data_IF_186418336318
#
_entry.id   IF_186418336318
#
_cell.length_a   1.000
_cell.length_b   1.000
_cell.length_c   1.000
_cell.angle_alpha   90.00
_cell.angle_beta   90.00
_cell.angle_gamma   90.00
#
_symmetry.space_group_name_H-M   'P 1'
#
loop_
_entity.id
_entity.type
_entity.pdbx_description
1 polymer ?
#
# COMPACT_ATOMS: atom_id res chain seq x y z
N UNK A 1 10.45 -0.42 32.31
CA UNK A 1 10.95 -1.26 32.29
C UNK A 1 10.60 -1.91 31.33
N UNK A 2 10.01 -1.80 30.20
CA UNK A 2 9.76 -2.40 29.19
C UNK A 2 10.35 -2.32 27.82
N UNK A 3 11.41 -1.44 27.84
CA UNK A 3 12.28 -1.27 26.44
C UNK A 3 13.46 -1.84 26.66
N UNK A 4 14.10 -2.66 27.81
CA UNK A 4 14.94 -3.89 27.70
C UNK A 4 14.40 -5.02 27.27
N UNK A 5 13.47 -5.63 27.56
CA UNK A 5 12.87 -7.05 26.51
C UNK A 5 13.33 -6.86 25.11
N UNK A 6 13.04 -5.58 24.45
CA UNK A 6 13.00 -5.46 22.95
C UNK A 6 14.56 -5.55 22.68
N UNK A 7 15.67 -4.97 23.53
CA UNK A 7 16.74 -5.03 23.30
C UNK A 7 17.99 -5.71 23.87
N UNK A 8 17.33 -7.52 23.81
CA UNK A 8 18.03 -8.02 24.60
C UNK A 8 18.41 -9.28 23.77
N UNK A 9 18.10 -9.35 22.73
CA UNK A 9 18.58 -9.50 20.84
C UNK A 9 20.13 -8.91 21.00
N UNK A 10 19.80 -7.70 20.87
CA UNK A 10 20.59 -6.67 20.32
C UNK A 10 21.95 -6.44 21.52
N UNK A 11 22.04 -6.99 22.53
CA UNK A 11 22.92 -7.30 23.99
C UNK A 11 23.76 -8.10 23.84
N UNK A 12 23.54 -9.28 22.82
CA UNK A 12 23.91 -10.39 23.08
C UNK A 12 25.40 -10.35 22.05
N UNK A 13 26.50 -11.22 22.61
CA UNK A 13 27.21 -11.08 21.10
C UNK A 13 27.33 -11.89 20.29
N UNK A 14 27.25 -11.39 18.60
CA UNK A 14 27.09 -12.69 17.63
C UNK A 14 27.88 -13.52 17.65
N UNK A 15 27.18 -14.96 16.77
CA UNK A 15 28.18 -16.02 16.91
C UNK A 15 29.72 -15.83 16.00
N UNK A 16 30.94 -16.42 16.38
CA UNK A 16 32.62 -15.80 15.93
C UNK A 16 32.32 -17.46 15.35
N UNK A 17 32.05 -18.06 14.11
CA UNK A 17 32.84 -18.55 13.52
C UNK A 17 33.54 -18.50 12.23
N UNK A 18 34.95 -19.61 12.28
CA UNK A 18 35.69 -19.25 10.59
C UNK A 18 34.57 -19.83 9.83
N UNK A 19 35.45 -19.30 8.76
CA UNK A 19 35.04 -19.63 7.49
C UNK A 19 35.18 -21.15 6.94
N UNK A 20 36.16 -21.74 7.78
CA UNK A 20 36.64 -23.28 8.17
C UNK A 20 35.73 -24.23 8.64
N UNK A 21 35.62 -23.81 9.74
CA UNK A 21 34.27 -23.89 10.46
C UNK A 21 32.92 -24.27 9.92
N UNK A 22 32.72 -23.05 9.62
CA UNK A 22 31.64 -23.09 8.51
C UNK A 22 31.49 -23.99 7.36
N UNK A 23 32.31 -24.47 6.75
CA UNK A 23 32.55 -24.80 5.36
C UNK A 23 32.53 -26.65 6.11
N UNK A 24 32.95 -26.72 6.78
CA UNK A 24 32.78 -28.14 8.01
C UNK A 24 31.48 -28.56 8.58
N UNK A 25 30.37 -27.34 8.94
CA UNK A 25 29.26 -27.41 9.38
C UNK A 25 28.36 -27.36 8.10
N UNK A 26 28.56 -26.58 7.32
CA UNK A 26 27.74 -27.04 6.24
C UNK A 26 27.81 -28.30 5.64
N UNK A 27 28.84 -28.90 4.99
CA UNK A 27 29.07 -30.14 4.19
C UNK A 27 28.53 -31.27 5.64
N UNK A 28 29.15 -31.08 7.39
CA UNK A 28 27.83 -31.95 7.39
C UNK A 28 26.62 -32.36 8.01
N UNK A 29 26.41 -31.29 8.25
CA UNK A 29 25.11 -31.06 8.59
C UNK A 29 23.91 -30.62 7.24
N UNK A 30 24.09 -30.46 6.23
CA UNK A 30 23.89 -29.92 5.13
C UNK A 30 24.09 -30.36 4.06
N UNK A 31 25.15 -31.67 3.52
CA UNK A 31 25.70 -31.31 2.69
C UNK A 31 26.02 -30.20 1.03
N UNK A 32 26.44 -29.27 2.16
CA UNK A 32 26.76 -28.12 1.20
C UNK A 32 27.74 -27.80 1.24
N UNK A 33 28.66 -28.12 -0.26
CA UNK A 33 29.86 -27.28 -0.44
C UNK A 33 30.25 -26.50 -1.24
N UNK A 34 31.38 -25.60 -1.28
CA UNK A 34 31.79 -24.51 -2.21
C UNK A 34 32.48 -23.93 -0.98
N UNK A 35 32.34 -22.20 -2.29
CA UNK A 35 33.23 -21.47 -1.55
C UNK A 35 32.56 -20.41 0.03
N UNK A 36 33.21 -20.43 0.71
CA UNK A 36 32.22 -19.76 1.89
C UNK A 36 32.46 -18.33 1.93
N UNK A 37 31.22 -17.42 1.75
CA UNK A 37 31.23 -16.09 2.02
C UNK A 37 30.52 -15.27 2.90
N UNK A 38 31.35 -14.82 3.97
CA UNK A 38 30.64 -13.70 5.05
C UNK A 38 29.73 -13.01 4.51
N UNK A 39 28.15 -12.85 4.61
CA UNK A 39 27.18 -11.98 3.94
C UNK A 39 27.00 -10.86 5.19
N UNK A 40 27.51 -10.92 6.09
CA UNK A 40 27.22 -9.95 7.32
C UNK A 40 25.92 -10.28 7.57
N UNK A 41 25.88 -9.79 9.29
CA UNK A 41 24.56 -9.73 9.85
C UNK A 41 24.75 -9.35 11.24
N UNK A 42 23.54 -8.31 11.61
CA UNK A 42 23.94 -7.56 13.33
C UNK A 42 23.87 -8.79 13.99
N UNK A 43 23.18 -9.71 13.92
CA UNK A 43 23.30 -10.72 15.19
C UNK A 43 23.24 -11.79 15.40
N UNK A 44 23.22 -12.63 14.31
CA UNK A 44 23.56 -13.85 13.78
C UNK A 44 24.81 -13.91 13.48
N UNK A 45 25.39 -14.78 12.29
CA UNK A 45 26.37 -15.27 11.00
C UNK A 45 25.37 -15.71 10.47
N UNK A 46 25.73 -14.84 9.09
CA UNK A 46 25.14 -15.91 7.83
C UNK A 46 26.27 -15.88 6.72
N UNK A 47 26.29 -16.93 6.12
CA UNK A 47 27.22 -17.26 4.86
C UNK A 47 27.04 -17.45 3.71
N UNK A 48 26.96 -17.75 2.83
CA UNK A 48 27.13 -18.14 1.60
C UNK A 48 27.70 -19.72 1.65
N UNK A 49 26.95 -20.34 1.02
CA UNK A 49 28.16 -22.06 0.87
C UNK A 49 27.80 -22.27 -0.48
N UNK A 50 27.98 -21.89 -1.19
CA UNK A 50 27.94 -23.06 -2.60
C UNK A 50 27.07 -22.11 -3.24
N UNK A 51 25.98 -22.88 -3.25
CA UNK A 51 24.61 -22.96 -3.78
C UNK A 51 22.90 -22.77 -2.43
N UNK A 52 23.97 -22.54 -1.66
CA UNK A 52 23.37 -22.63 -0.19
C UNK A 52 23.71 -21.44 0.71
N UNK A 53 22.72 -20.98 1.68
CA UNK A 53 22.83 -20.01 2.51
C UNK A 53 23.17 -20.30 3.96
N UNK A 54 23.91 -20.50 4.67
CA UNK A 54 23.90 -21.10 6.44
C UNK A 54 23.62 -19.46 7.36
N UNK A 55 22.57 -19.80 8.19
CA UNK A 55 22.38 -18.59 8.66
C UNK A 55 22.81 -19.43 10.59
N UNK A 56 23.73 -19.11 11.02
CA UNK A 56 24.04 -19.31 12.51
C UNK A 56 23.19 -18.26 13.46
N UNK A 57 22.68 -19.05 14.23
CA UNK A 57 21.88 -18.13 15.26
C UNK A 57 22.33 -17.94 16.24
N UNK A 58 22.09 -16.23 16.81
CA UNK A 58 22.72 -16.45 18.42
C UNK A 58 22.09 -16.99 19.10
N UNK A 59 22.89 -17.46 20.23
CA UNK A 59 22.08 -17.95 21.65
C UNK A 59 21.15 -17.33 22.24
N UNK A 60 20.96 -16.14 22.15
CA UNK A 60 20.17 -15.22 22.83
C UNK A 60 18.84 -15.07 22.11
N UNK A 61 18.90 -15.74 21.10
CA UNK A 61 17.72 -15.67 20.22
C UNK A 61 16.49 -16.97 20.31
N UNK A 62 15.10 -15.91 20.82
CA UNK A 62 14.04 -17.22 21.44
C UNK A 62 13.83 -18.44 20.33
N UNK A 63 13.83 -19.57 20.70
CA UNK A 63 13.55 -20.49 19.68
C UNK A 63 12.01 -20.74 19.26
N UNK A 64 11.29 -20.12 19.79
CA UNK A 64 9.59 -19.94 19.64
C UNK A 64 10.29 -18.61 18.37
N UNK A 65 10.71 -17.73 18.11
CA UNK A 65 10.63 -16.67 17.00
C UNK A 65 11.95 -17.93 15.60
N UNK A 66 12.54 -18.46 16.05
CA UNK A 66 12.88 -19.26 15.08
C UNK A 66 11.89 -20.35 14.63
N UNK A 67 10.86 -20.96 15.55
CA UNK A 67 10.15 -21.47 14.90
C UNK A 67 8.87 -20.79 14.12
N UNK A 68 8.60 -19.48 14.58
CA UNK A 68 7.29 -18.83 13.44
C UNK A 68 7.95 -18.50 12.04
N UNK A 69 9.19 -18.29 12.20
CA UNK A 69 10.24 -18.09 11.03
C UNK A 69 10.37 -19.53 9.76
N UNK A 70 10.55 -20.64 10.52
CA UNK A 70 10.16 -21.75 9.92
C UNK A 70 8.92 -22.36 9.20
N UNK A 71 7.82 -21.82 10.60
CA UNK A 71 6.31 -21.97 9.71
C UNK A 71 5.93 -21.28 9.20
N UNK A 72 6.59 -19.93 9.58
CA UNK A 72 5.84 -18.66 8.23
C UNK A 72 6.66 -19.14 7.00
N UNK A 73 7.28 -19.85 6.59
CA UNK A 73 8.39 -19.82 5.58
C UNK A 73 7.19 -21.42 4.60
N UNK A 74 7.07 -22.34 5.33
CA UNK A 74 6.18 -23.53 5.20
C UNK A 74 4.85 -22.87 4.76
N UNK A 75 4.53 -22.19 5.20
CA UNK A 75 2.80 -21.39 5.32
C UNK A 75 2.73 -21.03 3.79
N UNK A 76 3.90 -19.66 3.78
CA UNK A 76 3.58 -19.16 2.57
C UNK A 76 4.33 -20.32 1.48
N UNK A 77 5.10 -21.47 1.40
CA UNK A 77 5.11 -22.16 0.56
C UNK A 77 3.94 -22.72 -0.15
N UNK A 78 2.96 -22.96 1.01
CA UNK A 78 1.56 -23.92 0.95
C UNK A 78 0.88 -22.85 -0.14
N UNK A 79 0.79 -21.83 0.13
CA UNK A 79 -0.23 -20.78 0.10
C UNK A 79 -0.36 -20.22 -1.33
N UNK A 80 1.18 -20.10 -1.65
CA UNK A 80 1.81 -19.12 -2.54
C UNK A 80 3.44 -19.47 -3.35
N UNK A 81 3.60 -20.80 -3.49
CA UNK A 81 4.30 -21.83 -4.73
C UNK A 81 5.19 -20.67 -5.31
N UNK A 82 4.73 -20.00 -5.62
CA UNK A 82 5.24 -19.06 -6.64
C UNK A 82 6.01 -17.82 -6.35
N UNK A 83 5.98 -17.47 -5.29
CA UNK A 83 6.53 -16.56 -4.52
C UNK A 83 8.12 -17.18 -4.27
N UNK A 84 8.84 -15.53 -4.25
CA UNK A 84 10.40 -15.87 -4.50
C UNK A 84 11.47 -15.87 -3.66
N UNK A 85 10.33 -17.05 -2.09
CA UNK A 85 11.52 -16.89 -0.98
C UNK A 85 12.43 -17.57 -0.79
N UNK A 86 13.37 -17.64 0.31
CA UNK A 86 14.38 -18.55 0.00
C UNK A 86 13.87 -19.68 1.30
N UNK A 87 13.79 -21.09 0.93
CA UNK A 87 13.30 -21.99 1.15
C UNK A 87 14.38 -22.81 2.48
N UNK A 88 13.68 -22.92 3.31
CA UNK A 88 14.59 -23.79 4.42
C UNK A 88 15.08 -25.15 3.95
N UNK A 89 16.07 -25.48 3.53
CA UNK A 89 16.84 -26.85 3.21
C UNK A 89 16.96 -27.62 4.36
N UNK A 90 16.78 -27.16 5.86
CA UNK A 90 17.48 -28.06 7.04
C UNK A 90 17.61 -26.53 7.94
N UNK A 91 18.02 -27.43 9.03
CA UNK A 91 18.23 -27.15 10.79
C UNK A 91 18.38 -28.39 11.28
N UNK A 92 19.94 -27.98 12.24
CA UNK A 92 20.86 -28.52 12.53
C UNK A 92 21.68 -27.53 13.96
N UNK A 93 22.33 -28.38 14.99
CA UNK A 93 23.03 -27.86 15.81
C UNK A 93 24.50 -27.74 16.23
N UNK A 94 25.11 -26.87 16.30
CA UNK A 94 26.41 -26.92 16.92
C UNK A 94 26.80 -25.51 17.42
N UNK A 95 28.02 -26.25 18.83
CA UNK A 95 28.19 -25.19 19.49
C UNK A 95 27.15 -24.36 20.84
N UNK A 96 25.96 -25.12 20.49
CA UNK A 96 24.89 -24.39 21.20
C UNK A 96 23.54 -23.46 20.90
N UNK A 97 24.66 -23.40 19.29
CA UNK A 97 23.94 -22.23 18.13
C UNK A 97 22.85 -23.57 17.13
N UNK A 98 21.83 -22.95 16.89
CA UNK A 98 20.82 -23.38 15.69
C UNK A 98 21.32 -22.72 14.70
N UNK A 99 21.78 -23.77 13.60
CA UNK A 99 22.56 -23.46 12.57
C UNK A 99 21.53 -23.85 11.48
N UNK A 100 20.95 -22.92 10.33
CA UNK A 100 19.55 -23.56 9.35
C UNK A 100 20.60 -23.17 8.10
N UNK A 101 19.84 -23.95 7.27
CA UNK A 101 20.32 -23.91 5.81
C UNK A 101 19.38 -23.44 4.74
N UNK A 102 19.22 -22.37 3.95
CA UNK A 102 18.08 -22.14 3.08
C UNK A 102 19.46 -21.84 1.61
N UNK A 103 17.64 -22.23 0.53
CA UNK A 103 18.20 -21.81 -0.89
C UNK A 103 18.72 -20.63 -0.98
N UNK A 104 19.60 -20.53 -1.93
CA UNK A 104 20.20 -19.29 -2.32
C UNK A 104 19.49 -18.78 -3.64
N UNK A 105 19.10 -17.96 -3.39
CA UNK A 105 17.83 -16.82 -4.19
C UNK A 105 18.76 -16.44 -5.37
N UNK A 106 18.42 -16.05 -6.96
CA UNK A 106 19.58 -15.26 -7.79
C UNK A 106 18.76 -13.55 -7.52
N UNK A 107 19.95 -12.88 -7.67
CA UNK A 107 19.67 -11.75 -7.88
C UNK A 107 20.98 -11.05 -6.98
N UNK A 108 20.69 -9.59 -6.85
CA UNK A 108 21.10 -8.93 -5.74
C UNK A 108 20.45 -7.98 -5.37
N UNK A 109 20.43 -8.04 -3.93
CA UNK A 109 19.82 -7.22 -2.54
C UNK A 109 20.92 -5.69 -3.04
N UNK A 110 19.91 -4.80 -2.10
CA UNK A 110 20.34 -3.24 -2.05
C UNK A 110 20.40 -2.81 -3.42
N UNK A 111 19.42 -2.84 -4.24
CA UNK A 111 19.31 -1.87 -6.08
C UNK A 111 19.14 -0.22 -6.05
N UNK A 112 19.55 0.40 -6.21
CA UNK A 112 19.56 1.91 -5.93
C UNK A 112 18.81 2.38 -7.22
N UNK A 113 18.82 1.69 -8.88
CA UNK A 113 18.56 1.67 -9.76
C UNK A 113 17.30 1.28 -10.41
N UNK A 114 16.32 1.25 -9.78
CA UNK A 114 15.12 0.77 -9.70
C UNK A 114 14.49 1.92 -10.70
N UNK A 115 13.46 1.68 -11.74
CA UNK A 115 12.36 2.36 -12.28
C UNK A 115 11.57 2.01 -12.02
N UNK A 116 10.02 3.24 -12.63
CA UNK A 116 9.11 2.21 -12.30
C UNK A 116 7.88 1.30 -12.23
N UNK A 117 8.67 0.19 -13.03
CA UNK A 117 7.96 -0.79 -13.15
C UNK A 117 8.53 -1.50 -12.01
N UNK A 118 9.75 -1.50 -11.71
CA UNK A 118 10.77 -2.10 -10.58
C UNK A 118 9.51 -2.29 -9.63
N UNK A 119 10.16 -0.65 -9.06
CA UNK A 119 9.37 0.14 -8.03
C UNK A 119 7.84 -0.49 -8.02
N UNK A 120 7.21 -0.47 -8.79
CA UNK A 120 5.81 -0.87 -8.38
C UNK A 120 5.43 -2.55 -8.26
N UNK A 121 6.47 -3.06 -8.71
CA UNK A 121 6.80 -4.73 -8.86
C UNK A 121 6.50 -5.09 -7.85
N UNK A 122 7.91 -4.32 -6.97
CA UNK A 122 8.82 -4.56 -5.46
C UNK A 122 7.09 -4.44 -4.41
N UNK A 123 6.64 -3.46 -4.32
CA UNK A 123 5.80 -2.82 -3.51
C UNK A 123 4.15 -3.49 -3.77
N UNK A 124 4.25 -4.61 -5.00
CA UNK A 124 3.11 -5.44 -5.47
C UNK A 124 3.60 -7.04 -4.70
N UNK A 125 4.82 -7.17 -4.97
CA UNK A 125 5.35 -8.49 -4.65
C UNK A 125 5.25 -8.32 -3.08
N UNK A 126 5.41 -7.00 -1.73
CA UNK A 126 5.26 -7.00 -0.41
C UNK A 126 3.32 -7.30 -0.32
N UNK A 127 2.78 -6.48 -1.11
CA UNK A 127 1.52 -7.17 -1.27
C UNK A 127 1.19 -8.29 -1.49
N UNK A 128 1.77 -8.84 -2.18
CA UNK A 128 1.34 -10.46 -2.37
C UNK A 128 1.72 -11.40 -1.31
N UNK A 129 3.09 -10.97 -0.94
CA UNK A 129 3.70 -11.53 0.83
C UNK A 129 3.02 -11.50 1.56
N UNK A 130 2.26 -10.10 1.59
CA UNK A 130 1.19 -10.06 2.51
C UNK A 130 -0.17 -10.75 2.72
N UNK A 131 -0.69 -10.89 1.44
CA UNK A 131 -1.53 -11.76 0.89
C UNK A 131 -1.60 -13.23 1.30
N UNK A 132 -0.05 -13.52 1.45
CA UNK A 132 0.13 -15.61 1.49
C UNK A 132 0.17 -15.73 2.91
N UNK A 133 0.51 -14.74 3.96
CA UNK A 133 0.35 -14.52 5.34
C UNK A 133 -0.94 -14.10 5.69
N UNK A 134 -1.89 -14.18 4.83
CA UNK A 134 -2.94 -13.51 5.48
C UNK A 134 -3.95 -15.24 6.43
N UNK A 135 -4.25 -15.03 7.56
CA UNK A 135 -4.64 -16.48 8.65
C UNK A 135 -3.56 -16.94 8.85
N UNK A 136 -2.33 -16.80 8.64
CA UNK A 136 -1.05 -17.50 9.15
C UNK A 136 -1.28 -16.91 10.74
N UNK A 137 -0.66 -17.69 11.86
CA UNK A 137 -1.01 -17.33 13.36
C UNK A 137 -0.19 -17.72 13.76
N UNK A 138 1.01 -17.43 15.04
CA UNK A 138 2.04 -18.08 15.49
C UNK A 138 2.12 -17.01 17.38
N UNK A 139 2.05 -17.46 18.25
CA UNK A 139 1.66 -17.09 19.83
C UNK A 139 3.69 -16.07 19.62
N UNK A 140 4.19 -16.62 19.11
CA UNK A 140 5.40 -15.61 19.15
C UNK A 140 5.83 -14.24 18.12
N UNK A 141 4.49 -14.33 17.15
CA UNK A 141 4.36 -13.17 16.22
C UNK A 141 3.91 -11.69 17.10
N UNK A 142 3.19 -12.02 17.90
CA UNK A 142 3.04 -10.92 19.19
C UNK A 142 4.08 -10.31 19.89
N UNK A 143 5.50 -10.47 19.29
CA UNK A 143 6.76 -9.96 20.29
C UNK A 143 6.37 -8.27 19.56
N UNK A 144 7.10 -7.56 20.94
CA UNK A 144 7.53 -6.13 20.34
C UNK A 144 8.78 -5.48 19.79
N UNK A 145 8.82 -5.65 18.50
CA UNK A 145 9.89 -4.69 17.35
C UNK A 145 10.26 -3.51 17.76
N UNK A 146 10.93 -2.55 18.06
CA UNK A 146 11.12 -1.52 18.78
C UNK A 146 11.21 -0.61 17.41
N UNK A 147 11.66 -1.01 16.57
CA UNK A 147 11.79 -0.58 14.88
C UNK A 147 10.26 -0.76 14.22
N UNK A 148 9.58 -1.45 14.50
CA UNK A 148 8.23 -1.63 14.28
C UNK A 148 7.77 0.02 14.43
N UNK A 149 6.96 0.74 13.09
CA UNK A 149 6.43 2.21 13.71
C UNK A 149 5.33 2.14 14.69
N UNK A 150 4.38 1.34 14.91
CA UNK A 150 3.69 0.39 15.84
C UNK A 150 4.12 0.99 17.35
N UNK A 151 5.46 1.13 17.26
CA UNK A 151 6.11 1.06 18.38
C UNK A 151 7.01 2.62 18.87
N UNK A 152 6.45 3.51 17.67
CA UNK A 152 7.64 4.76 17.89
C UNK A 152 7.20 5.54 19.36
N UNK A 153 6.33 5.70 19.90
CA UNK A 153 6.00 6.17 21.44
C UNK A 153 7.10 5.58 22.13
N UNK A 154 7.45 4.42 21.89
CA UNK A 154 8.66 3.94 23.31
C UNK A 154 10.09 4.24 22.16
N UNK A 155 10.43 4.71 21.64
CA UNK A 155 11.26 5.41 21.22
C UNK A 155 12.17 6.60 22.29
N UNK A 156 11.08 7.06 22.88
CA UNK A 156 11.23 8.41 23.89
C UNK A 156 12.30 8.38 24.77
N UNK A 157 12.50 7.71 25.45
CA UNK A 157 13.73 7.39 26.00
C UNK A 157 15.03 7.52 25.20
N UNK A 158 15.26 6.78 23.86
CA UNK A 158 16.25 6.98 23.17
C UNK A 158 17.13 8.35 22.46
N UNK A 159 15.89 9.57 22.05
CA UNK A 159 16.03 10.47 21.95
C UNK A 159 17.18 10.90 22.55
N UNK A 160 17.39 11.20 23.57
CA UNK A 160 18.79 11.60 24.50
C UNK A 160 19.87 11.63 23.92
N UNK A 161 20.13 9.97 23.57
CA UNK A 161 21.44 9.85 22.59
C UNK A 161 21.45 10.38 20.93
N UNK A 162 20.67 11.20 20.56
CA UNK A 162 20.99 11.97 19.38
C UNK A 162 21.34 12.85 19.97
N UNK A 163 23.63 13.17 19.51
CA UNK A 163 23.81 14.73 19.53
C UNK A 163 23.51 15.64 19.27
N UNK A 164 23.02 16.08 18.55
CA UNK A 164 22.52 17.35 17.91
C UNK A 164 21.16 18.00 18.02
N UNK A 165 21.25 19.15 18.86
CA UNK A 165 19.71 19.72 19.43
C UNK A 165 18.63 19.50 18.29
N UNK A 166 19.06 20.25 17.02
CA UNK A 166 18.28 20.49 16.19
C UNK A 166 17.48 19.12 15.78
N UNK A 167 18.66 17.91 16.00
CA UNK A 167 17.85 16.39 14.90
C UNK A 167 16.79 15.90 16.34
N UNK A 168 17.32 16.10 17.32
CA UNK A 168 16.65 15.44 18.66
C UNK A 168 14.74 16.40 18.68
N UNK A 169 15.33 17.90 18.23
CA UNK A 169 13.80 18.01 17.97
C UNK A 169 13.02 17.77 16.70
N UNK A 170 13.52 17.76 15.94
CA UNK A 170 12.87 16.66 14.66
C UNK A 170 12.20 15.68 14.94
N UNK A 171 13.04 14.59 15.59
CA UNK A 171 12.44 13.60 16.10
C UNK A 171 11.57 13.71 17.36
N UNK A 172 11.31 14.79 18.28
CA UNK A 172 10.16 14.86 19.15
C UNK A 172 9.44 15.14 18.31
N UNK A 173 9.25 15.87 17.49
CA UNK A 173 7.75 16.43 16.76
C UNK A 173 7.59 15.51 16.22
N UNK A 174 8.18 14.52 15.24
CA UNK A 174 7.48 13.07 14.86
C UNK A 174 7.10 12.40 15.37
N UNK A 175 7.19 12.05 17.09
CA UNK A 175 6.59 11.22 18.49
C UNK A 175 5.32 12.26 18.68
N UNK A 176 5.57 13.50 18.57
CA UNK A 176 4.10 13.88 19.75
C UNK A 176 3.14 14.03 18.48
N UNK A 177 3.44 13.96 16.93
CA UNK A 177 2.70 14.07 16.10
C UNK A 177 1.90 12.55 15.92
N UNK A 178 2.55 11.67 16.13
CA UNK A 178 2.28 10.06 16.27
C UNK A 178 1.46 9.79 17.53
N UNK A 179 1.91 10.24 18.52
CA UNK A 179 1.26 9.81 19.85
C UNK A 179 -0.02 10.84 19.46
N UNK A 180 -0.26 11.90 19.05
CA UNK A 180 -1.63 12.63 18.91
C UNK A 180 -2.18 11.93 17.93
N UNK A 181 -2.03 11.62 16.98
CA UNK A 181 -2.87 11.66 15.36
C UNK A 181 -3.21 9.65 15.27
N UNK A 182 -1.85 8.58 15.05
CA UNK A 182 -1.81 7.34 14.98
C UNK A 182 -2.07 7.05 15.99
N UNK A 183 -1.50 6.70 17.57
CA UNK A 183 -1.40 6.35 18.52
C UNK A 183 -2.70 6.00 18.78
N UNK A 184 -4.21 6.99 19.12
CA UNK A 184 -5.63 6.07 19.28
C UNK A 184 -6.29 6.04 18.24
N UNK A 185 -5.49 5.81 17.51
CA UNK A 185 -6.59 5.11 16.12
C UNK A 185 -5.15 3.61 15.76
N UNK A 186 -4.23 3.21 16.13
CA UNK A 186 -3.51 2.20 16.00
C UNK A 186 -4.47 0.84 15.81
N UNK A 187 -5.56 0.61 16.72
CA UNK A 187 -5.78 -0.89 17.25
C UNK A 187 -7.31 -0.80 16.33
N UNK A 188 -7.22 0.50 15.32
CA UNK A 188 -8.54 0.22 14.05
C UNK A 188 -7.96 -0.27 12.66
N UNK A 189 -6.52 -0.07 12.64
CA UNK A 189 -5.78 -0.69 11.53
C UNK A 189 -5.76 -1.82 11.31
N UNK A 190 -5.95 -2.14 10.01
CA UNK A 190 -5.80 -3.58 9.61
C UNK A 190 -4.61 -4.22 10.13
N UNK A 191 -4.49 -5.23 10.83
CA UNK A 191 -3.60 -6.19 11.51
C UNK A 191 -3.22 -7.52 11.24
N UNK A 192 -2.50 -8.22 10.56
CA UNK A 192 -1.80 -9.38 10.82
C UNK A 192 -0.38 -9.68 10.88
N UNK A 193 -0.25 -10.97 11.05
CA UNK A 193 1.83 -11.53 10.75
C UNK A 193 1.82 -10.65 9.45
N UNK A 194 3.28 -9.74 9.77
CA UNK A 194 3.51 -9.37 8.14
C UNK A 194 5.31 -9.32 8.12
N UNK A 195 6.15 -9.37 7.01
CA UNK A 195 7.67 -9.86 7.31
C UNK A 195 8.53 -8.61 7.91
N UNK A 196 7.96 -7.49 8.39
CA UNK A 196 8.36 -6.66 9.49
C UNK A 196 9.36 -5.70 8.78
N UNK A 197 10.45 -6.23 7.81
CA UNK A 197 11.57 -5.83 7.18
C UNK A 197 11.89 -5.76 5.82
N UNK A 198 10.55 -5.65 5.06
CA UNK A 198 10.62 -5.45 3.88
C UNK A 198 11.25 -4.62 2.91
N UNK A 199 12.65 -4.48 2.49
CA UNK A 199 13.23 -3.82 2.35
C UNK A 199 14.35 -3.78 0.76
N UNK A 200 14.66 -3.00 0.59
CA UNK A 200 15.36 -3.10 -1.26
C UNK A 200 17.13 -4.11 -0.34
N UNK A 201 17.04 -4.20 0.56
CA UNK A 201 18.05 -4.68 1.31
C UNK A 201 18.04 -6.23 1.41
N UNK A 202 16.75 -6.66 1.75
CA UNK A 202 16.25 -7.88 2.12
C UNK A 202 15.99 -8.36 0.54
N UNK A 203 15.62 -7.64 -0.02
CA UNK A 203 14.96 -8.29 -1.30
C UNK A 203 15.73 -8.28 -2.64
N UNK A 204 15.84 -9.01 -3.54
CA UNK A 204 16.76 -9.31 -4.35
C UNK A 204 15.69 -9.16 -5.79
N UNK A 205 16.52 -8.41 -6.55
CA UNK A 205 16.14 -8.24 -7.88
C UNK A 205 16.90 -8.78 -9.06
N UNK A 206 16.40 -9.22 -10.01
CA UNK A 206 17.06 -9.88 -11.26
C UNK A 206 18.00 -8.67 -12.41
N UNK A 207 18.48 -8.53 -13.04
CA UNK A 207 19.14 -7.90 -14.14
C UNK A 207 17.83 -6.56 -14.80
N UNK A 208 16.98 -7.02 -14.57
CA UNK A 208 15.83 -6.40 -15.02
C UNK A 208 14.54 -5.88 -14.53
N UNK A 209 15.24 -5.79 -13.13
CA UNK A 209 14.55 -4.90 -11.83
C UNK A 209 13.47 -6.06 -11.06
N UNK A 210 12.77 -6.89 -11.58
CA UNK A 210 11.93 -7.85 -10.99
C UNK A 210 12.53 -8.64 -9.59
N UNK A 211 11.42 -9.02 -8.76
CA UNK A 211 11.89 -9.44 -7.39
C UNK A 211 12.25 -11.07 -8.13
N UNK A 212 13.02 -11.30 -7.75
CA UNK A 212 13.65 -12.62 -8.15
C UNK A 212 14.13 -13.58 -6.52
N UNK A 213 13.70 -12.74 -5.47
CA UNK A 213 14.33 -13.18 -3.77
C UNK A 213 13.44 -12.33 -2.77
N UNK A 214 13.31 -12.95 -1.85
CA UNK A 214 12.74 -12.26 -0.47
C UNK A 214 13.72 -13.01 0.52
N UNK A 215 14.42 -12.29 0.80
CA UNK A 215 15.24 -13.08 2.49
C UNK A 215 14.61 -12.13 3.68
N UNK A 216 15.47 -13.00 4.53
CA UNK A 216 15.55 -12.58 6.18
C UNK A 216 13.86 -11.91 6.32
N UNK A 217 13.47 -13.33 7.26
CA UNK A 217 12.26 -13.64 7.84
C UNK A 217 12.21 -13.42 9.16
N UNK A 218 13.47 -12.94 9.86
CA UNK A 218 14.09 -12.71 11.36
C UNK A 218 12.76 -11.46 11.61
N UNK A 219 12.30 -11.07 11.32
CA UNK A 219 11.52 -9.82 11.68
C UNK A 219 10.03 -10.12 11.42
N UNK A 220 9.61 -11.41 11.19
CA UNK A 220 8.03 -11.69 11.39
C UNK A 220 7.47 -10.76 12.64
N UNK A 221 6.54 -10.57 12.56
CA UNK A 221 5.52 -10.12 13.67
C UNK A 221 4.21 -9.59 13.15
N UNK A 222 3.57 -9.59 14.36
CA UNK A 222 1.86 -9.41 14.30
C UNK A 222 2.03 -7.63 14.13
N UNK A 223 1.62 -6.89 12.88
CA UNK A 223 1.99 -5.59 12.93
C UNK A 223 0.84 -5.37 12.31
N UNK A 224 0.27 -3.99 11.90
CA UNK A 224 -0.65 -3.04 10.65
C UNK A 224 0.15 -2.98 9.10
N UNK A 225 -0.65 -3.38 8.44
CA UNK A 225 -0.28 -3.64 6.97
C UNK A 225 0.12 -2.45 6.12
N UNK A 226 -0.49 -0.91 6.76
CA UNK A 226 0.12 0.51 6.75
C UNK A 226 1.64 0.30 7.07
N UNK A 227 1.91 0.30 8.60
CA UNK A 227 3.11 -0.32 9.07
C UNK A 227 4.53 -0.99 8.62
N UNK A 228 4.31 -1.70 7.94
CA UNK A 228 4.97 -2.93 6.82
C UNK A 228 5.17 -1.58 5.74
N UNK A 229 4.08 -1.63 4.90
CA UNK A 229 4.22 -0.69 3.99
C UNK A 229 5.18 0.74 4.31
N UNK A 230 5.29 0.90 5.07
CA UNK A 230 5.76 2.25 5.71
C UNK A 230 7.33 1.54 5.87
N UNK A 231 7.69 0.93 6.27
CA UNK A 231 8.96 0.21 6.41
C UNK A 231 9.45 0.28 4.93
N UNK A 232 8.92 -0.57 3.84
CA UNK A 232 9.24 -0.89 2.46
C UNK A 232 9.33 1.07 2.18
N UNK A 233 8.16 1.72 2.08
CA UNK A 233 8.71 3.24 1.54
C UNK A 233 9.50 4.24 1.89
N UNK A 234 9.96 3.68 3.44
CA UNK A 234 11.13 4.50 3.68
C UNK A 234 12.68 3.88 3.22
N UNK A 235 12.46 2.73 2.67
CA UNK A 235 13.67 2.09 1.93
C UNK A 235 13.89 2.42 0.58
N UNK A 236 12.33 2.57 -0.53
CA UNK A 236 12.26 3.25 -1.66
C UNK A 236 12.62 5.07 -1.15
N UNK A 237 12.16 5.66 -0.45
CA UNK A 237 11.99 7.34 -0.37
C UNK A 237 14.00 7.51 -0.04
N UNK A 238 14.68 6.71 0.23
CA UNK A 238 16.02 6.92 0.87
C UNK A 238 16.76 6.67 -0.72
N UNK A 239 16.09 6.14 -1.64
CA UNK A 239 16.94 5.91 -2.89
C UNK A 239 16.10 6.65 -3.98
N UNK A 240 15.09 7.36 -3.91
CA UNK A 240 14.26 8.13 -4.82
C UNK A 240 14.92 8.94 -5.37
N UNK A 241 15.79 9.39 -5.10
CA UNK A 241 16.59 10.60 -5.85
C UNK A 241 15.86 12.03 -5.94
N UNK A 242 15.81 12.86 -6.87
CA UNK A 242 15.20 14.20 -6.88
C UNK A 242 13.77 14.11 -6.45
N UNK A 243 13.00 12.99 -7.11
CA UNK A 243 11.79 13.28 -6.93
C UNK A 243 10.92 11.94 -6.15
N UNK A 244 11.39 11.81 -4.69
CA UNK A 244 11.04 10.96 -3.49
C UNK A 244 9.67 10.72 -3.71
N UNK A 245 8.41 11.15 -3.84
CA UNK A 245 7.30 11.67 -3.33
C UNK A 245 6.70 10.86 -4.78
N UNK A 246 7.42 11.15 -5.99
CA UNK A 246 6.63 10.83 -7.66
C UNK A 246 6.37 9.59 -7.15
N UNK A 247 7.95 8.67 -6.76
CA UNK A 247 8.97 6.92 -6.66
C UNK A 247 7.82 6.47 -5.88
N UNK A 248 7.98 6.95 -4.52
CA UNK A 248 7.06 6.29 -3.21
C UNK A 248 5.32 6.33 -3.52
N UNK A 249 4.69 7.34 -4.66
CA UNK A 249 3.04 7.25 -5.55
C UNK A 249 3.14 5.82 -6.28
N UNK A 250 4.29 5.61 -6.68
CA UNK A 250 4.58 4.45 -7.46
C UNK A 250 3.89 3.00 -7.23
N UNK A 251 5.17 3.16 -5.68
CA UNK A 251 4.61 2.14 -5.15
C UNK A 251 3.47 1.37 -4.21
N UNK A 252 2.96 2.87 -3.89
CA UNK A 252 1.82 2.42 -3.25
C UNK A 252 1.03 2.56 -4.38
N UNK A 253 1.18 2.78 -5.02
CA UNK A 253 -0.16 2.22 -5.93
C UNK A 253 0.17 0.64 -6.77
N UNK A 254 1.73 0.36 -6.71
CA UNK A 254 2.14 -0.91 -6.69
C UNK A 254 1.22 -2.02 -5.88
N UNK A 255 1.21 -1.71 -4.40
CA UNK A 255 0.82 -2.50 -3.68
C UNK A 255 -0.80 -2.34 -3.20
N UNK A 256 -1.25 -0.97 -3.67
CA UNK A 256 -3.05 -1.52 -3.56
C UNK A 256 -3.51 -2.14 -5.19
N UNK A 257 -2.58 -2.31 -6.20
CA UNK A 257 -3.01 -2.85 -7.14
C UNK A 257 -3.27 -4.41 -6.62
N UNK A 258 -2.63 -4.97 -5.45
CA UNK A 258 -3.19 -6.28 -4.49
C UNK A 258 -3.87 -5.95 -3.61
N UNK A 259 -3.76 -4.82 -2.70
CA UNK A 259 -4.61 -5.11 -1.58
C UNK A 259 -4.78 -3.52 -1.50
N UNK A 260 -5.90 -3.24 -1.88
CA UNK A 260 -6.40 -2.07 -1.35
C UNK A 260 -6.30 -1.99 0.24
N UNK A 261 -5.54 -0.43 0.07
CA UNK A 261 -5.66 0.34 1.22
C UNK A 261 -7.04 0.95 2.25
N UNK A 262 -7.06 1.27 3.24
CA UNK A 262 -8.40 2.32 3.62
C UNK A 262 -7.97 3.33 3.95
N UNK A 263 -8.82 4.02 3.54
CA UNK A 263 -8.81 5.48 3.88
C UNK A 263 -8.15 5.90 5.03
N UNK A 264 -7.93 5.29 6.36
CA UNK A 264 -7.52 5.33 7.61
C UNK A 264 -6.14 5.27 7.91
N UNK A 265 -5.68 3.93 6.91
CA UNK A 265 -4.31 3.68 6.75
C UNK A 265 -3.46 4.41 5.76
N UNK A 266 -4.14 4.91 4.54
CA UNK A 266 -3.75 5.85 3.40
C UNK A 266 -3.12 7.07 4.30
N UNK A 267 -4.17 7.78 5.60
CA UNK A 267 -4.38 8.79 6.32
C UNK A 267 -2.81 8.83 7.07
N UNK A 268 -2.79 7.61 7.74
CA UNK A 268 -1.73 7.95 8.61
C UNK A 268 -0.47 7.24 8.26
N UNK A 269 -0.15 6.97 6.77
CA UNK A 269 0.89 5.94 6.38
C UNK A 269 1.94 7.09 5.92
N UNK A 270 1.84 8.68 5.80
CA UNK A 270 3.45 9.30 6.08
C UNK A 270 3.69 9.49 7.68
N UNK A 271 2.56 9.26 8.45
CA UNK A 271 3.07 9.78 9.93
C UNK A 271 3.48 8.59 10.46
N UNK A 272 3.57 7.12 9.94
CA UNK A 272 3.83 6.02 9.57
C UNK A 272 5.41 5.78 8.98
N UNK A 273 5.91 6.63 7.78
CA UNK A 273 6.91 6.55 7.40
C UNK A 273 8.08 7.44 8.31
N UNK A 274 7.53 8.43 8.56
CA UNK A 274 7.77 9.36 9.80
C UNK A 274 8.91 8.38 11.03
N UNK A 275 7.66 7.81 11.59
CA UNK A 275 7.87 7.46 12.60
C UNK A 275 9.20 6.36 12.52
N UNK A 276 8.97 5.39 11.25
CA UNK A 276 10.05 4.33 11.10
C UNK A 276 11.33 5.10 10.41
N UNK A 277 11.49 6.26 10.37
CA UNK A 277 12.81 7.31 9.85
C UNK A 277 13.34 7.54 10.76
N UNK A 278 12.50 7.81 12.58
CA UNK A 278 12.89 7.98 13.58
C UNK A 278 13.18 7.02 14.35
N UNK A 279 12.33 5.89 14.13
CA UNK A 279 13.07 4.36 14.89
C UNK A 279 14.65 4.07 14.18
N UNK A 280 14.79 4.15 13.18
CA UNK A 280 16.04 4.43 12.33
C UNK A 280 16.91 5.10 13.29
N UNK A 281 17.19 6.56 13.13
CA UNK A 281 17.92 7.53 13.66
C UNK A 281 18.19 7.29 15.59
N UNK A 282 16.95 7.33 15.98
CA UNK A 282 17.11 6.99 17.20
C UNK A 282 17.86 5.78 17.99
N UNK A 283 17.13 4.62 17.63
CA UNK A 283 17.91 3.40 18.00
C UNK A 283 19.61 3.45 17.47
N UNK A 284 20.08 3.69 16.04
CA UNK A 284 21.19 3.79 15.58
C UNK A 284 22.32 4.71 16.78
N UNK A 285 21.29 5.74 16.73
CA UNK A 285 22.28 6.96 17.87
C UNK A 285 22.72 6.47 19.15
N UNK A 286 21.60 5.59 19.67
CA UNK A 286 21.39 5.06 20.69
C UNK A 286 22.84 3.77 21.25
N UNK A 287 23.06 2.75 20.11
CA UNK A 287 23.88 1.78 19.16
C UNK A 287 25.11 2.23 19.51
N UNK A 288 25.07 3.73 18.89
CA UNK A 288 26.76 4.17 18.84
C UNK A 288 27.05 4.17 20.16
N UNK A 289 26.44 4.44 20.98
CA UNK A 289 26.51 5.66 22.84
C UNK A 289 27.17 3.92 22.88
N UNK A 290 26.84 2.63 22.77
CA UNK A 290 26.83 1.84 23.46
C UNK A 290 28.09 0.83 23.13
N UNK A 291 28.24 0.92 22.02
CA UNK A 291 28.92 0.23 20.67
C UNK A 291 29.73 1.29 19.91
N UNK A 292 30.43 1.86 20.54
CA UNK A 292 31.45 2.81 19.36
C UNK A 292 32.26 2.12 18.20
N UNK A 293 32.67 1.14 18.73
CA UNK A 293 33.42 0.35 18.07
C UNK A 293 33.03 -0.63 16.43
N UNK A 294 31.74 -0.42 16.43
CA UNK A 294 31.02 -0.60 15.51
C UNK A 294 30.11 0.16 14.97
N UNK A 295 30.09 1.67 14.97
CA UNK A 295 29.84 2.75 14.59
C UNK A 295 29.53 3.28 13.30
N UNK A 296 30.26 2.88 12.45
CA UNK A 296 30.48 2.73 10.91
C UNK A 296 29.41 2.05 10.51
N UNK A 297 29.29 0.54 10.75
CA UNK A 297 28.51 -0.61 10.41
C UNK A 297 26.76 0.27 10.90
N UNK A 298 26.80 0.41 12.36
CA UNK A 298 25.39 1.04 12.78
C UNK A 298 25.00 2.37 11.68
N UNK A 299 25.65 3.22 11.36
CA UNK A 299 25.18 3.99 10.97
C UNK A 299 25.59 4.60 9.47
N UNK A 300 25.61 3.28 8.48
CA UNK A 300 25.58 2.70 7.11
C UNK A 300 24.43 3.87 6.27
N UNK A 301 23.37 4.06 7.04
CA UNK A 301 21.95 4.81 6.46
C UNK A 301 21.48 5.79 7.23
N UNK A 302 22.37 6.02 8.25
CA UNK A 302 21.88 7.55 8.94
C UNK A 302 21.77 8.70 8.20
N UNK A 303 22.47 9.13 6.86
CA UNK A 303 22.85 10.03 6.46
C UNK A 303 21.32 10.68 5.62
N UNK A 304 20.99 9.20 5.01
CA UNK A 304 19.71 9.01 3.77
C UNK A 304 18.86 9.48 4.88
N UNK A 305 18.47 8.72 6.26
CA UNK A 305 17.71 8.72 6.89
C UNK A 305 17.71 10.02 7.57
N UNK A 306 18.53 10.65 7.79
CA UNK A 306 18.44 12.15 8.13
C UNK A 306 18.32 13.55 7.18
N UNK A 307 18.98 13.35 6.15
CA UNK A 307 18.46 13.77 4.88
C UNK A 307 17.06 13.78 4.73
N UNK A 308 15.92 12.90 4.50
CA UNK A 308 14.86 12.60 4.18
C UNK A 308 14.17 13.20 5.52
N UNK A 309 14.34 13.47 7.33
CA UNK A 309 13.43 13.73 8.12
C UNK A 309 14.01 15.39 8.11
N UNK A 310 14.96 15.48 7.64
CA UNK A 310 15.33 17.49 7.89
C UNK A 310 14.66 17.92 6.25
N UNK A 311 14.68 17.35 5.29
CA UNK A 311 13.90 17.81 4.23
C UNK A 311 12.15 17.87 4.48
N UNK A 312 11.90 16.72 5.46
CA UNK A 312 10.19 16.28 5.77
C UNK A 312 9.87 17.10 7.10
N UNK A 313 11.22 17.70 7.77
CA UNK A 313 10.52 19.06 8.53
C UNK A 313 10.62 19.92 7.76
N UNK A 314 11.38 20.94 7.26
CA UNK A 314 11.25 21.61 6.03
C UNK A 314 9.76 21.74 5.04
N UNK A 315 9.16 20.50 4.78
CA UNK A 315 8.49 20.82 4.29
C UNK A 315 6.74 20.48 4.70
N UNK A 316 7.14 20.75 6.29
CA UNK A 316 5.92 20.52 6.92
C UNK A 316 5.50 18.97 6.95
N UNK A 317 5.11 18.16 8.10
CA UNK A 317 4.37 17.03 7.93
C UNK A 317 3.11 16.41 7.46
N UNK A 318 2.49 17.47 7.87
CA UNK A 318 1.33 17.98 6.51
C UNK A 318 1.33 17.25 5.26
N UNK A 319 2.36 18.07 4.46
CA UNK A 319 2.62 17.94 2.86
C UNK A 319 3.10 16.77 2.68
N UNK A 320 4.29 16.29 3.71
CA UNK A 320 4.18 14.69 3.57
C UNK A 320 3.55 13.47 3.59
N UNK A 321 2.46 13.95 4.65
CA UNK A 321 1.07 12.65 4.07
C UNK A 321 0.61 12.84 3.43
N UNK A 322 0.29 14.26 2.84
CA UNK A 322 -0.79 14.34 1.52
C UNK A 322 -0.11 14.05 0.60
N UNK A 323 1.72 14.00 0.21
CA UNK A 323 2.28 13.33 -0.87
C UNK A 323 1.98 12.05 -0.57
N UNK A 324 1.91 11.41 0.30
CA UNK A 324 2.01 10.06 0.69
C UNK A 324 0.82 9.03 0.79
N UNK A 325 -0.38 9.96 0.36
CA UNK A 325 -1.71 9.28 -0.32
C UNK A 325 -2.73 9.48 0.62
N UNK A 326 -2.70 10.46 2.14
CA UNK A 326 -3.56 11.35 2.99
C UNK A 326 -4.62 11.53 2.43
N UNK A 327 -5.99 11.50 2.88
CA UNK A 327 -7.09 11.98 2.08
C UNK A 327 -6.74 13.54 1.91
N UNK A 328 -7.15 14.62 1.03
CA UNK A 328 -7.52 16.13 1.17
C UNK A 328 -8.18 16.25 2.41
N UNK A 329 -7.87 17.12 3.04
CA UNK A 329 -8.98 17.91 4.14
C UNK A 329 -10.11 18.46 3.76
N UNK A 330 -11.57 17.91 3.82
CA UNK A 330 -12.23 18.13 3.48
C UNK A 330 -12.60 19.77 3.40
N UNK A 331 -13.17 20.36 2.15
CA UNK A 331 -13.32 21.50 2.09
C UNK A 331 -14.55 21.99 2.87
N UNK A 332 -14.84 22.78 4.11
CA UNK A 332 -16.41 23.33 4.89
C UNK A 332 -17.26 23.18 3.94
N UNK A 333 -18.32 23.06 4.13
CA UNK A 333 -19.27 22.92 2.93
C UNK A 333 -20.24 24.26 3.13
N UNK A 334 -19.75 25.10 4.04
CA UNK A 334 -20.55 26.35 3.54
C UNK A 334 -19.27 27.07 2.58
N UNK A 335 -18.01 26.89 2.81
CA UNK A 335 -17.06 27.19 1.29
C UNK A 335 -17.39 26.52 -0.09
N UNK A 336 -17.25 25.15 0.40
CA UNK A 336 -17.82 24.71 -0.69
C UNK A 336 -18.85 25.16 -1.82
N UNK A 337 -20.09 25.66 -1.00
CA UNK A 337 -20.91 26.69 -1.01
C UNK A 337 -20.78 27.64 -1.98
N UNK A 338 -20.11 28.66 -1.26
CA UNK A 338 -19.56 29.77 -1.52
C UNK A 338 -18.93 29.78 -3.18
N UNK A 339 -18.01 28.55 -2.71
CA UNK A 339 -17.13 28.36 -4.44
C UNK A 339 -18.48 28.02 -5.71
N UNK A 340 -19.29 26.95 -5.29
CA UNK A 340 -20.10 26.16 -6.26
C UNK A 340 -21.26 27.42 -7.12
N UNK A 341 -21.60 28.54 -6.01
CA UNK A 341 -22.37 29.43 -6.33
C UNK A 341 -21.64 30.48 -7.23
N UNK A 342 -19.94 30.31 -6.90
CA UNK A 342 -19.38 32.02 -7.60
C UNK A 342 -19.00 30.91 -9.10
N UNK A 343 -18.98 29.61 -9.14
CA UNK A 343 -18.40 28.99 -10.65
C UNK A 343 -19.17 28.78 -11.43
N UNK A 344 -20.51 27.68 -10.84
CA UNK A 344 -21.34 27.79 -11.37
C UNK A 344 -22.58 28.74 -11.74
N UNK A 345 -23.11 29.90 -11.32
CA UNK A 345 -23.94 30.81 -11.63
C UNK A 345 -24.90 30.66 -10.54
N UNK A 346 -25.83 32.01 -10.52
CA UNK A 346 -27.39 32.03 -10.28
C UNK A 346 -28.23 30.90 -11.02
N UNK A 347 -27.99 30.69 -12.51
CA UNK A 347 -28.91 30.12 -13.07
C UNK A 347 -28.82 28.72 -12.57
N UNK A 348 -28.20 27.89 -12.34
CA UNK A 348 -28.34 26.64 -11.83
C UNK A 348 -29.50 26.21 -10.53
N UNK A 349 -29.99 25.49 -10.59
CA UNK A 349 -30.87 25.37 -9.78
C UNK A 349 -30.39 25.24 -8.55
N UNK A 350 -31.10 25.42 -7.45
CA UNK A 350 -30.89 25.16 -5.94
C UNK A 350 -30.31 23.51 -5.90
N UNK A 351 -29.74 23.61 -4.82
CA UNK A 351 -29.70 22.16 -4.17
C UNK A 351 -31.31 21.36 -3.99
N UNK A 352 -31.25 20.30 -3.98
CA UNK A 352 -32.48 20.02 -3.78
C UNK A 352 -32.91 19.35 -2.11
N UNK A 353 -31.88 19.76 -1.20
CA UNK A 353 -32.30 19.58 0.03
C UNK A 353 -31.85 21.06 0.87
N UNK A 354 -32.31 22.08 1.32
CA UNK A 354 -32.58 22.60 2.68
C UNK A 354 -31.38 23.00 2.88
N UNK A 355 -31.25 21.73 3.50
CA UNK A 355 -29.63 21.76 4.27
C UNK A 355 -28.67 20.82 3.42
N UNK A 356 -27.69 21.53 2.97
CA UNK A 356 -27.13 20.98 1.67
C UNK A 356 -26.40 19.38 2.50
N UNK A 357 -26.41 18.43 1.30
CA UNK A 357 -26.02 17.19 1.73
C UNK A 357 -24.48 17.15 1.43
N UNK A 358 -23.08 17.62 1.98
CA UNK A 358 -21.91 17.62 1.55
C UNK A 358 -21.56 15.93 1.47
N UNK A 359 -21.95 15.24 0.01
CA UNK A 359 -21.55 13.29 0.12
C UNK A 359 -19.54 13.46 -0.56
N UNK A 360 -19.04 12.93 -0.10
CA UNK A 360 -17.89 12.55 0.01
C UNK A 360 -17.29 11.05 -0.34
N UNK A 361 -18.32 10.03 -0.12
CA UNK A 361 -18.13 8.72 -0.41
C UNK A 361 -19.06 8.51 -0.57
N UNK A 362 -19.11 6.64 -1.62
CA UNK A 362 -20.25 6.17 -1.96
C UNK A 362 -20.28 4.50 -1.80
N UNK A 363 -20.80 3.92 -1.73
CA UNK A 363 -20.75 2.29 -1.16
C UNK A 363 -21.70 1.62 -1.06
N UNK A 364 -21.81 0.42 -2.47
CA UNK A 364 -23.21 -0.15 -2.59
C UNK A 364 -24.09 0.91 -2.54
N UNK A 365 -25.43 0.63 -1.32
CA UNK A 365 -26.38 1.75 -1.17
C UNK A 365 -26.59 2.32 -0.22
N UNK A 366 -25.21 3.05 0.13
CA UNK A 366 -24.59 3.94 1.18
C UNK A 366 -24.36 5.06 0.47
N UNK A 367 -24.17 5.93 0.91
CA UNK A 367 -23.29 7.83 1.43
C UNK A 367 -23.15 7.98 2.08
N UNK A 368 -21.89 8.51 2.22
CA UNK A 368 -21.41 9.40 3.60
C UNK A 368 -20.87 10.65 3.17
N UNK A 369 -21.70 11.38 4.00
CA UNK A 369 -21.48 13.44 4.24
C UNK A 369 -19.78 12.96 4.78
N UNK A 370 -19.78 14.75 4.66
CA UNK A 370 -18.86 15.55 5.41
C UNK A 370 -18.28 14.89 6.90
N UNK A 371 -19.80 15.29 7.67
CA UNK A 371 -20.02 14.96 8.97
C UNK A 371 -19.84 13.73 9.26
N UNK A 372 -19.22 12.70 8.58
CA UNK A 372 -19.76 10.95 8.69
C UNK A 372 -20.88 10.48 8.49
N UNK A 373 -22.08 10.75 8.47
CA UNK A 373 -23.37 10.23 8.60
C UNK A 373 -23.35 9.41 7.01
N UNK A 374 -23.61 8.13 7.76
CA UNK A 374 -23.69 7.20 6.83
C UNK A 374 -25.47 7.45 6.03
N UNK A 375 -25.71 7.48 4.73
CA UNK A 375 -27.33 8.14 4.56
C UNK A 375 -27.58 6.59 3.72
N UNK A 376 -28.29 6.19 3.59
CA UNK A 376 -29.57 5.23 2.79
C UNK A 376 -29.36 5.95 1.24
N UNK A 377 -28.71 5.84 0.24
CA UNK A 377 -29.18 6.09 -1.17
C UNK A 377 -30.43 5.54 -1.30
N UNK A 378 -32.05 6.13 -1.11
CA UNK A 378 -33.20 5.62 -1.91
C UNK A 378 -33.28 6.43 -3.23
N UNK A 379 -32.56 7.32 -3.93
CA UNK A 379 -32.76 8.34 -4.84
C UNK A 379 -32.04 7.90 -5.83
N UNK A 380 -30.40 7.97 -5.89
CA UNK A 380 -29.85 8.06 -7.39
C UNK A 380 -29.67 6.74 -7.88
N UNK A 381 -30.76 6.58 -9.09
CA UNK A 381 -30.68 5.45 -10.05
C UNK A 381 -29.48 5.68 -11.54
N UNK A 382 -28.50 6.25 -10.65
CA UNK A 382 -27.77 6.21 -11.76
C UNK A 382 -26.42 5.31 -11.75
N UNK A 383 -26.27 4.80 -10.11
CA UNK A 383 -25.13 3.99 -9.89
C UNK A 383 -26.82 2.38 -10.07
N UNK A 384 -26.59 1.75 -10.80
CA UNK A 384 -27.61 0.37 -10.97
C UNK A 384 -26.86 -0.65 -9.60
N UNK A 385 -26.01 -0.43 -10.38
CA UNK A 385 -25.47 -1.91 -9.39
C UNK A 385 -24.65 -1.56 -8.06
N UNK A 386 -24.98 -0.34 -7.50
CA UNK A 386 -24.40 0.36 -6.32
C UNK A 386 -23.54 1.13 -6.27
N UNK A 387 -22.95 2.33 -5.71
CA UNK A 387 -21.87 2.90 -5.42
C UNK A 387 -20.90 2.29 -5.73
N UNK A 388 -19.44 2.52 -6.21
CA UNK A 388 -18.00 2.27 -6.58
C UNK A 388 -18.10 0.76 -6.52
N UNK A 389 -18.87 0.13 -7.29
CA UNK A 389 -18.78 -0.95 -7.74
C UNK A 389 -17.53 -1.82 -8.33
N UNK A 390 -17.01 -2.73 -8.06
CA UNK A 390 -15.61 -3.05 -7.96
C UNK A 390 -15.45 -3.52 -9.39
N UNK A 391 -16.08 -4.62 -9.95
CA UNK A 391 -16.36 -5.12 -11.35
C UNK A 391 -16.41 -3.83 -12.31
N UNK A 392 -17.30 -2.84 -11.98
CA UNK A 392 -17.51 -1.56 -12.97
C UNK A 392 -16.16 -0.86 -13.13
N UNK A 393 -15.61 -0.49 -11.44
CA UNK A 393 -14.45 0.54 -11.42
C UNK A 393 -13.48 -0.23 -12.03
N UNK A 394 -13.12 -1.38 -12.64
CA UNK A 394 -11.91 -2.30 -12.78
C UNK A 394 -11.98 -2.58 -14.69
N UNK A 395 -13.55 -2.63 -14.67
CA UNK A 395 -13.67 -2.74 -16.44
C UNK A 395 -13.56 -0.92 -16.84
N UNK A 396 -13.90 -0.18 -16.40
CA UNK A 396 -13.72 1.39 -16.98
C UNK A 396 -12.06 1.28 -16.87
N UNK A 397 -11.15 1.40 -15.94
CA UNK A 397 -9.50 1.50 -15.25
C UNK A 397 -8.77 0.39 -16.50
N UNK A 398 -9.56 -0.37 -16.80
CA UNK A 398 -8.70 -1.42 -17.88
C UNK A 398 -9.25 -0.83 -19.16
N UNK A 399 -10.51 -0.29 -19.67
CA UNK A 399 -10.99 0.09 -20.97
C UNK A 399 -9.81 1.11 -21.05
N UNK A 400 -9.68 2.14 -20.32
CA UNK A 400 -9.52 3.45 -19.99
C UNK A 400 -7.62 3.27 -20.28
N UNK A 401 -7.04 2.09 -20.06
CA UNK A 401 -5.53 2.25 -19.97
C UNK A 401 -5.21 1.43 -20.99
N UNK A 402 -6.33 0.86 -21.88
CA UNK A 402 -5.62 0.36 -23.30
C UNK A 402 -6.73 0.78 -24.14
N UNK A 403 -7.53 1.18 -24.37
CA UNK A 403 -8.30 2.19 -25.24
C UNK A 403 -9.15 3.22 -25.09
N UNK A 404 -9.39 4.32 -25.77
CA UNK A 404 -10.34 5.56 -25.30
C UNK A 404 -9.86 6.03 -26.85
N UNK A 405 -11.59 5.63 -27.75
CA UNK A 405 -11.74 6.11 -28.72
C UNK A 405 -13.23 6.43 -29.00
N UNK A 406 -13.39 6.81 -29.99
CA UNK A 406 -14.75 7.42 -30.59
C UNK A 406 -15.75 6.13 -31.14
N UNK A 407 -16.88 6.17 -31.71
CA UNK A 407 -17.29 5.20 -32.47
C UNK A 407 -17.31 4.98 -33.92
N UNK A 408 -16.35 6.18 -34.25
CA UNK A 408 -16.09 6.18 -35.95
C UNK A 408 -15.20 5.13 -36.22
N UNK A 409 -14.36 4.38 -35.27
CA UNK A 409 -13.17 3.35 -34.87
C UNK A 409 -13.87 2.18 -34.86
N UNK A 410 -13.72 1.27 -35.57
CA UNK A 410 -14.05 -0.05 -35.13
C UNK A 410 -13.20 -0.74 -34.14
N UNK A 411 -14.21 -1.05 -32.97
CA UNK A 411 -14.01 -1.85 -32.28
C UNK A 411 -14.67 -3.08 -31.42
N UNK A 412 -14.40 -3.45 -30.66
CA UNK A 412 -15.14 -5.01 -30.31
C UNK A 412 -16.45 -4.68 -29.03
N UNK A 413 -15.88 -4.29 -27.76
CA UNK A 413 -16.72 -3.90 -26.85
C UNK A 413 -17.78 -2.94 -27.27
N UNK A 414 -17.99 -2.07 -28.13
CA UNK A 414 -18.81 -1.49 -28.96
C UNK A 414 -19.70 -2.05 -29.44
N UNK A 415 -19.61 -3.05 -30.24
CA UNK A 415 -20.21 -4.26 -31.22
C UNK A 415 -20.95 -4.81 -30.13
N UNK A 416 -20.29 -5.91 -29.19
CA UNK A 416 -20.76 -6.40 -28.04
C UNK A 416 -21.53 -5.55 -27.29
N UNK A 417 -21.40 -4.22 -26.84
CA UNK A 417 -22.78 -3.97 -25.89
C UNK A 417 -23.94 -3.76 -27.21
N UNK A 418 -24.22 -3.46 -28.47
CA UNK A 418 -25.23 -3.04 -28.51
C UNK A 418 -25.89 -4.31 -29.44
N UNK A 419 -24.63 -5.44 -29.38
CA UNK A 419 -25.53 -6.66 -29.83
C UNK A 419 -26.08 -7.23 -27.93
N UNK A 420 -25.34 -6.87 -27.39
CA UNK A 420 -26.39 -8.01 -25.68
C UNK A 420 -27.38 -6.51 -25.22
N UNK A 421 -27.31 -5.50 -26.22
CA UNK A 421 -28.76 -4.01 -25.61
C UNK A 421 -30.06 -4.75 -26.30
N UNK A 422 -29.62 -5.33 -28.01
CA UNK A 422 -30.55 -5.51 -28.42
C UNK A 422 -31.38 -7.14 -28.31
N UNK A 423 -30.22 -7.67 -27.83
CA UNK A 423 -30.33 -8.94 -27.01
C UNK A 423 -31.72 -8.96 -25.92
N UNK A 424 -31.40 -8.27 -25.33
CA UNK A 424 -32.20 -7.55 -23.77
C UNK A 424 -33.76 -7.01 -24.68
N UNK A 425 -33.95 -6.91 -25.44
CA UNK A 425 -34.63 -6.06 -25.35
C UNK A 425 -35.69 -7.30 -26.29
N UNK A 426 -37.69 -7.59 -26.09
CA UNK A 426 -38.31 -8.42 -26.44
C UNK A 426 -38.21 -8.46 -27.65
N UNK A 427 -38.51 -9.60 -28.82
CA UNK A 427 -38.12 -9.99 -30.35
C UNK A 427 -39.63 -9.38 -30.65
N UNK A 428 -40.48 -8.82 -30.14
CA UNK A 428 -41.59 -7.32 -30.65
C UNK A 428 -41.39 -6.58 -30.11
N UNK A 429 -41.13 -5.41 -30.72
CA UNK A 429 -41.66 -4.81 -31.55
C UNK A 429 -40.86 -4.98 -32.73
N UNK A 430 -39.29 -5.58 -32.29
CA UNK A 430 -38.63 -5.77 -33.86
C UNK A 430 -37.41 -4.62 -33.81
N UNK A 431 -37.28 -4.91 -32.52
CA UNK A 431 -35.74 -3.69 -32.49
C UNK A 431 -34.99 -4.54 -32.61
N UNK A 432 -33.81 -3.54 -33.92
CA UNK A 432 -32.85 -4.61 -33.72
C UNK A 432 -31.55 -3.64 -34.12
N UNK A 433 -31.45 -2.82 -34.00
CA UNK A 433 -30.32 -1.86 -33.79
C UNK A 433 -30.58 -0.85 -32.00
N UNK A 434 -29.25 -0.51 -32.10
CA UNK A 434 -29.01 0.41 -31.09
C UNK A 434 -28.41 1.92 -31.52
N UNK A 435 -28.57 2.79 -31.30
CA UNK A 435 -27.79 4.21 -31.25
C UNK A 435 -27.74 4.98 -29.82
N UNK A 436 -26.48 4.82 -29.97
CA UNK A 436 -25.70 5.88 -28.72
C UNK A 436 -25.30 6.70 -28.79
N UNK A 437 -26.00 7.44 -27.20
CA UNK A 437 -25.15 9.13 -27.52
C UNK A 437 -25.17 9.45 -25.82
N UNK A 438 -24.93 10.62 -25.22
CA UNK A 438 -23.95 11.30 -24.42
C UNK A 438 -24.74 10.86 -23.37
N UNK A 439 -26.39 11.98 -23.31
CA UNK A 439 -26.86 12.11 -21.97
C UNK A 439 -28.92 11.27 -22.50
N UNK A 440 -29.24 11.40 -21.34
CA UNK A 440 -30.87 10.76 -21.56
C UNK A 440 -31.51 12.10 -22.75
N UNK A 441 -31.08 13.49 -22.84
CA UNK A 441 -31.40 14.63 -23.12
C UNK A 441 -31.32 14.07 -24.85
N UNK A 442 -30.29 13.95 -25.02
CA UNK A 442 -29.87 13.43 -26.51
C UNK A 442 -30.62 12.05 -27.05
N UNK A 443 -30.55 10.88 -26.11
CA UNK A 443 -31.51 10.34 -26.55
C UNK A 443 -33.00 10.49 -26.48
N UNK A 444 -33.25 11.28 -26.20
CA UNK A 444 -35.14 11.78 -26.34
C UNK A 444 -35.24 12.63 -27.53
N UNK A 445 -34.35 13.23 -27.53
CA UNK A 445 -33.88 14.07 -29.04
C UNK A 445 -33.85 13.80 -30.18
N UNK A 446 -33.09 12.49 -30.45
CA UNK A 446 -33.20 11.36 -31.31
C UNK A 446 -34.11 10.66 -31.62
N UNK A 447 -34.69 10.37 -30.74
CA UNK A 447 -36.20 9.73 -30.62
C UNK A 447 -37.12 10.61 -30.96
N UNK A 448 -37.66 11.55 -30.51
CA UNK A 448 -38.35 11.74 -31.40
C UNK A 448 -38.06 13.10 -32.33
N UNK A 449 -36.75 13.05 -33.31
CA UNK A 449 -36.28 13.26 -34.31
C UNK A 449 -36.73 12.35 -35.68
N UNK A 450 -36.29 11.26 -34.94
CA UNK A 450 -36.47 9.81 -35.70
C UNK A 450 -38.28 9.74 -35.54
N UNK A 451 -39.52 9.85 -34.57
CA UNK A 451 -40.68 9.81 -34.93
C UNK A 451 -41.40 10.85 -35.59
N UNK A 452 -40.68 11.88 -35.65
CA UNK A 452 -41.28 12.72 -36.47
C UNK A 452 -41.41 12.86 -37.93
N UNK A 453 -39.81 12.54 -38.21
CA UNK A 453 -39.29 11.83 -39.22
C UNK A 453 -39.83 10.86 -40.19
N UNK A 454 -40.38 9.80 -39.26
CA UNK A 454 -41.17 8.83 -39.68
C UNK A 454 -42.30 8.94 -39.75
N UNK A 455 -43.33 9.67 -38.67
CA UNK A 455 -44.78 9.70 -39.05
C UNK A 455 -45.27 11.27 -40.01
N UNK A 456 -44.27 11.73 -39.85
CA UNK A 456 -45.00 13.19 -40.21
C UNK A 456 -45.75 13.82 -39.07
N UNK A 457 -45.91 13.73 -37.89
CA UNK A 457 -46.57 13.83 -36.95
C UNK A 457 -45.37 14.63 -36.12
N UNK A 458 -45.56 15.80 -35.03
CA UNK A 458 -44.99 16.52 -34.15
C UNK A 458 -45.80 17.20 -32.62
N UNK A 459 -46.70 16.11 -32.76
CA UNK A 459 -47.20 15.86 -31.44
C UNK A 459 -47.27 14.93 -30.33
N UNK A 460 -46.94 15.30 -29.09
CA UNK A 460 -46.66 13.77 -27.92
C UNK A 460 -47.56 14.35 -26.84
N UNK A 461 -47.30 13.62 -25.95
CA UNK A 461 -47.99 12.96 -24.79
C UNK A 461 -47.38 12.46 -23.86
N UNK A 462 -47.41 13.80 -22.91
CA UNK A 462 -46.58 13.32 -21.94
C UNK A 462 -47.18 13.52 -20.04
N UNK A 463 -46.94 13.26 -19.44
CA UNK A 463 -47.42 12.78 -18.15
C UNK A 463 -47.34 14.20 -17.40
N UNK A 464 -48.10 14.86 -16.30
CA UNK A 464 -47.96 16.25 -15.74
C UNK A 464 -46.45 15.58 -14.74
N UNK A 465 -45.66 16.66 -14.68
CA UNK A 465 -44.20 16.91 -13.46
C UNK A 465 -43.15 15.41 -14.20
N UNK A 466 -43.63 15.20 -15.81
CA UNK A 466 -42.54 14.65 -16.57
C UNK A 466 -40.90 15.81 -17.22
N UNK A 467 -40.40 14.43 -16.60
CA UNK A 467 -38.80 15.22 -17.10
C UNK A 467 -37.95 14.49 -18.50
N UNK A 468 -37.91 14.98 -19.27
CA UNK A 468 -37.83 14.54 -20.87
C UNK A 468 -35.88 14.85 -21.08
N UNK A 469 -35.54 15.79 -20.63
CA UNK A 469 -33.89 16.48 -20.85
C UNK A 469 -34.31 18.10 -21.30
N UNK A 470 -33.29 18.73 -21.72
CA UNK A 470 -33.35 20.17 -21.58
C UNK A 470 -32.46 20.20 -23.21
N UNK A 471 -32.60 19.85 -24.22
CA UNK A 471 -32.62 20.12 -25.31
C UNK A 471 -33.65 20.91 -25.75
N UNK A 472 -33.61 21.74 -27.01
CA UNK A 472 -34.88 23.01 -27.45
C UNK A 472 -35.60 21.88 -27.56
N UNK A 473 -35.67 21.13 -28.22
CA UNK A 473 -36.81 20.10 -28.72
C UNK A 473 -37.84 19.51 -27.73
N UNK A 474 -37.23 19.00 -26.71
CA UNK A 474 -37.27 18.30 -25.54
C UNK A 474 -37.86 19.19 -24.32
N UNK A 475 -37.32 20.27 -24.30
CA UNK A 475 -38.06 21.08 -23.35
C UNK A 475 -38.78 21.64 -23.06
N UNK A 476 -39.87 21.75 -24.56
CA UNK A 476 -41.40 21.53 -24.76
C UNK A 476 -42.33 20.39 -23.91
N UNK A 477 -41.42 19.61 -24.11
CA UNK A 477 -42.03 18.01 -23.41
C UNK A 477 -41.59 17.50 -21.60
N UNK A 478 -40.80 18.72 -21.38
CA UNK A 478 -40.16 18.31 -19.90
C UNK A 478 -41.44 19.61 -18.93
N UNK A 479 -42.90 19.08 -18.27
CA UNK A 479 -43.28 19.68 -17.77
C UNK A 479 -42.81 20.21 -16.18
N UNK A 480 -41.84 18.98 -16.02
CA UNK A 480 -41.33 19.67 -14.33
C UNK A 480 -40.52 21.11 -14.73
N UNK A 481 -40.86 21.86 -13.87
CA UNK A 481 -40.15 23.00 -13.41
C UNK A 481 -39.89 22.83 -11.79
#
# INVERSE_FOLDING_TARGET
VAVTESLNVLETSPPRFTSEEVAAIAADLFDLRGEVRDLGSERDQTFLVGEGVLKISNTGEDPAVLDLEAKALLHIERVDPELPISRQLGSGTRGGHLVRAFERMPGRSGARDLDDEAVSAFAATNARLTLALHGFFHPAAGRDLLWNPGQAARLRPLVASIPDAGRRAIVERVLDRYEARVLPRWDYLSAQVVHGDFTLDNVLVDERGRVSGIADFGDLGFATRAGDLAIDLCSILRVGGEEPFRTARVAIDGYQSRIPLEDEELAFLGDLVLARLAALVAISAWRVERYPENAEYIQSWDDESWALLEQFDELGFDRVARELGAPQPLVPTDELLQRRSAALGSALTGLTYSHPVHVVRGEGVWLFDADGRRLLDAYNNVPVVGHCHPRVTEAVVRQTRFLNTHSRYLYEPLVELAERLVAAVPPEPGLDAVMLVNSGSEANDLAWRLATAATGHSGAIVTEFAYHGVTTAIADFSPEE
#
